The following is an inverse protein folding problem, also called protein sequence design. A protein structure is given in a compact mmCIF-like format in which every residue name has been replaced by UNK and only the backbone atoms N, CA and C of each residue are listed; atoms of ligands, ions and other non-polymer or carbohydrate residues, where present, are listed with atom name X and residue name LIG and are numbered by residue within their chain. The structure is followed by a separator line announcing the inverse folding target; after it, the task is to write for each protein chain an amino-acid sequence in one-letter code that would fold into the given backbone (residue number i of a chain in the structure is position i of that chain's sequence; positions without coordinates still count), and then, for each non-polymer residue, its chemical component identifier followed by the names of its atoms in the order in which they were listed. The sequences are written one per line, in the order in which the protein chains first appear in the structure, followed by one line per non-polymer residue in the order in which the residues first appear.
data_IF_711123487511
#
_entry.id   IF_711123487511
#
_cell.length_a   1.000
_cell.length_b   1.000
_cell.length_c   1.000
_cell.angle_alpha   90.00
_cell.angle_beta   90.00
_cell.angle_gamma   90.00
#
_symmetry.space_group_name_H-M   'P 1'
#
loop_
_entity.id
_entity.type
_entity.pdbx_description
1 polymer ?
#
# COMPACT_ATOMS: atom_id res chain seq x y z
N UNK A 1 46.06 43.07 -6.78
CA UNK A 1 45.77 43.60 -5.69
C UNK A 1 44.26 43.42 -5.92
N UNK A 2 43.38 43.17 -5.11
CA UNK A 2 41.90 42.43 -4.91
C UNK A 2 40.77 43.43 -4.38
N UNK A 3 39.54 42.94 -4.77
CA UNK A 3 38.52 43.57 -3.63
C UNK A 3 37.33 42.93 -4.59
N UNK A 4 36.65 42.11 -3.93
CA UNK A 4 35.89 42.06 -2.48
C UNK A 4 34.85 42.88 -2.34
N UNK A 5 33.22 43.39 -2.42
CA UNK A 5 33.02 43.71 -1.21
C UNK A 5 31.31 43.67 -1.70
N UNK A 6 30.59 42.15 -1.78
CA UNK A 6 29.29 42.47 -0.53
C UNK A 6 29.01 43.37 -0.32
N UNK A 7 27.66 43.74 -0.64
CA UNK A 7 26.70 44.82 0.57
C UNK A 7 26.00 46.09 0.17
N UNK A 8 24.79 46.20 -0.05
CA UNK A 8 23.84 46.88 0.48
C UNK A 8 22.96 47.06 -1.34
N UNK A 9 21.26 46.32 -1.03
CA UNK A 9 20.82 47.17 -0.13
C UNK A 9 19.46 46.37 0.12
N UNK A 10 19.48 46.30 1.78
CA UNK A 10 18.58 46.41 2.65
C UNK A 10 17.95 47.51 3.30
N UNK A 11 17.09 48.36 2.49
CA UNK A 11 16.32 49.63 2.58
C UNK A 11 15.06 48.95 2.23
N UNK A 12 13.77 49.81 2.80
CA UNK A 12 12.54 50.21 2.42
C UNK A 12 11.87 48.68 2.52
N UNK A 13 11.61 48.04 3.39
CA UNK A 13 10.06 47.61 4.12
C UNK A 13 9.97 47.51 5.25
N UNK A 14 9.54 48.72 5.67
CA UNK A 14 9.80 48.83 7.25
C UNK A 14 8.36 47.78 7.74
N UNK A 15 8.59 46.67 8.12
CA UNK A 15 7.75 45.85 9.01
C UNK A 15 8.49 45.32 10.11
N UNK A 16 7.88 46.21 10.81
CA UNK A 16 8.52 46.15 12.58
C UNK A 16 8.26 44.57 13.10
N UNK A 17 9.26 44.30 12.91
CA UNK A 17 10.15 42.82 13.98
C UNK A 17 9.80 43.77 15.47
N UNK A 18 8.47 43.17 15.85
CA UNK A 18 8.64 42.57 17.59
C UNK A 18 8.27 41.81 17.51
N UNK A 19 8.78 40.31 18.37
CA UNK A 19 8.85 40.16 19.32
C UNK A 19 7.66 39.08 19.65
N UNK A 20 8.55 37.36 19.83
CA UNK A 20 8.86 37.10 21.21
C UNK A 20 8.81 35.60 20.69
N UNK A 21 9.76 34.77 22.18
CA UNK A 21 11.18 34.10 22.14
C UNK A 21 11.19 32.62 21.49
N UNK A 22 12.34 32.07 22.46
CA UNK A 22 12.34 30.68 22.33
C UNK A 22 13.49 29.76 21.39
N UNK A 23 14.23 29.16 22.23
CA UNK A 23 15.74 29.04 21.78
C UNK A 23 16.27 28.49 20.30
N UNK A 24 17.19 28.56 20.07
CA UNK A 24 17.69 27.59 19.32
C UNK A 24 19.26 27.37 19.50
N UNK A 25 19.37 26.20 20.22
CA UNK A 25 20.53 25.32 20.45
C UNK A 25 19.96 24.23 20.55
N UNK A 26 20.12 23.35 20.00
CA UNK A 26 20.83 22.07 20.13
C UNK A 26 20.25 21.28 18.78
N UNK A 27 21.39 21.75 17.75
CA UNK A 27 22.44 20.64 17.30
C UNK A 27 22.64 19.52 17.48
N UNK A 28 23.04 18.53 17.18
CA UNK A 28 23.45 17.49 16.99
C UNK A 28 23.35 16.79 18.25
N UNK A 29 22.72 15.04 17.67
CA UNK A 29 23.53 14.06 17.90
C UNK A 29 22.58 12.99 17.28
N UNK A 30 23.08 12.22 16.05
CA UNK A 30 22.95 11.14 15.54
C UNK A 30 23.47 10.15 16.54
N UNK A 31 22.94 9.50 16.69
CA UNK A 31 23.72 8.03 16.91
C UNK A 31 23.99 6.62 16.05
N UNK A 32 24.94 6.71 15.53
CA UNK A 32 25.45 5.64 14.63
C UNK A 32 24.79 4.03 15.09
N UNK A 33 24.96 3.24 14.18
CA UNK A 33 23.88 2.26 14.46
C UNK A 33 24.89 1.23 15.35
N UNK A 34 24.48 -0.25 15.88
CA UNK A 34 24.50 -1.72 16.64
C UNK A 34 24.28 -1.79 18.13
N UNK A 35 22.93 -2.48 18.06
CA UNK A 35 22.72 -2.89 19.09
C UNK A 35 21.23 -3.53 19.02
N UNK A 36 21.52 -4.41 18.07
CA UNK A 36 21.20 -6.19 18.44
C UNK A 36 21.86 -6.19 19.35
N UNK A 37 20.69 -6.18 20.56
CA UNK A 37 20.82 -7.09 21.78
C UNK A 37 19.61 -6.68 22.57
N UNK A 38 19.13 -7.13 22.58
CA UNK A 38 17.54 -7.50 23.90
C UNK A 38 16.46 -8.37 23.93
N UNK A 39 16.95 -9.32 23.72
CA UNK A 39 16.47 -10.68 23.21
C UNK A 39 17.08 -11.93 24.62
N UNK A 40 18.35 -11.37 25.24
CA UNK A 40 19.09 -12.40 26.01
C UNK A 40 19.43 -12.17 27.62
N UNK A 41 19.02 -11.61 27.89
CA UNK A 41 19.20 -10.72 29.22
C UNK A 41 17.72 -10.74 30.71
N UNK A 42 17.10 -12.02 30.07
CA UNK A 42 16.80 -13.20 31.72
C UNK A 42 16.61 -14.78 31.23
N UNK A 43 17.72 -14.68 31.11
CA UNK A 43 17.87 -16.77 31.36
C UNK A 43 19.23 -17.20 31.90
N UNK A 44 18.83 -17.60 33.26
CA UNK A 44 19.60 -17.99 34.33
C UNK A 44 19.92 -17.92 35.31
N UNK A 45 18.68 -18.14 36.37
CA UNK A 45 19.14 -18.27 38.08
C UNK A 45 17.73 -18.64 38.25
N UNK A 46 17.39 -19.90 38.92
CA UNK A 46 17.64 -21.14 39.84
C UNK A 46 16.60 -22.40 39.49
N UNK A 47 16.95 -23.27 39.53
CA UNK A 47 16.23 -24.69 39.89
C UNK A 47 15.90 -24.60 41.10
N UNK A 48 14.83 -24.32 41.64
CA UNK A 48 14.71 -24.74 43.28
C UNK A 48 13.58 -25.97 42.84
N UNK A 49 14.09 -26.94 43.47
CA UNK A 49 13.76 -28.03 43.30
C UNK A 49 12.93 -28.03 45.07
N UNK A 50 11.84 -29.10 44.92
CA UNK A 50 11.18 -29.70 46.47
C UNK A 50 10.65 -28.21 47.20
N UNK A 51 9.57 -28.00 47.62
CA UNK A 51 8.79 -28.78 48.65
C UNK A 51 7.47 -28.73 48.86
N UNK A 52 6.95 -30.08 49.02
CA UNK A 52 5.91 -30.14 49.05
C UNK A 52 5.77 -30.08 50.46
N UNK A 53 4.94 -29.02 50.45
CA UNK A 53 4.39 -28.36 52.15
C UNK A 53 3.36 -26.90 51.31
N UNK A 54 2.63 -26.80 51.04
CA UNK A 54 1.76 -25.94 50.82
C UNK A 54 0.47 -26.20 50.31
N UNK A 55 0.01 -27.47 49.98
CA UNK A 55 -1.07 -27.89 49.31
C UNK A 55 -2.19 -28.90 50.14
N UNK A 56 -2.32 -28.27 52.29
CA UNK A 56 -3.51 -28.45 52.85
C UNK A 56 -3.79 -27.92 53.51
N UNK A 57 -4.07 -26.39 53.18
CA UNK A 57 -5.13 -25.33 54.18
C UNK A 57 -5.35 -24.53 52.75
N UNK A 58 -6.69 -24.91 51.91
CA UNK A 58 -7.86 -23.98 52.65
C UNK A 58 -9.03 -25.23 51.52
N UNK A 59 -9.62 -26.36 52.18
CA UNK A 59 -10.67 -26.52 51.94
C UNK A 59 -11.58 -26.44 52.91
N UNK A 60 -13.08 -25.98 52.24
CA UNK A 60 -14.08 -25.67 53.10
C UNK A 60 -13.85 -24.45 54.34
N UNK A 61 -14.97 -23.08 53.45
CA UNK A 61 -14.96 -22.34 54.28
C UNK A 61 -16.17 -21.35 53.65
N UNK A 62 -17.67 -21.45 53.84
CA UNK A 62 -18.74 -21.29 53.16
C UNK A 62 -18.52 -19.30 53.25
N UNK A 63 -18.47 -19.11 51.86
CA UNK A 63 -18.64 -18.18 50.74
C UNK A 63 -20.23 -17.69 51.25
N UNK A 64 -20.22 -16.64 52.75
CA UNK A 64 -21.47 -15.62 53.02
C UNK A 64 -21.38 -14.40 51.84
N UNK A 65 -22.65 -14.24 51.22
CA UNK A 65 -23.03 -13.57 50.09
C UNK A 65 -22.61 -11.77 51.25
N UNK A 66 -21.68 -11.50 50.92
CA UNK A 66 -21.45 -10.07 51.31
C UNK A 66 -22.36 -8.99 50.61
N UNK A 67 -23.41 -8.07 50.66
CA UNK A 67 -24.37 -7.30 50.40
C UNK A 67 -23.19 -6.07 50.55
N UNK A 68 -23.23 -5.28 48.88
CA UNK A 68 -22.44 -3.97 49.17
C UNK A 68 -20.84 -4.02 48.13
N UNK A 69 -20.69 -4.64 47.52
CA UNK A 69 -19.98 -3.81 46.65
C UNK A 69 -19.89 -4.39 45.33
N UNK A 70 -19.84 -3.76 44.61
CA UNK A 70 -19.91 -3.71 43.03
C UNK A 70 -18.71 -4.09 42.27
N UNK A 71 -17.93 -5.25 42.42
CA UNK A 71 -17.00 -5.41 41.96
C UNK A 71 -17.50 -6.60 41.11
N UNK A 72 -18.15 -7.08 40.96
CA UNK A 72 -18.67 -8.79 40.38
C UNK A 72 -19.05 -8.47 38.69
N UNK A 73 -19.23 -7.19 38.27
CA UNK A 73 -19.86 -6.78 37.24
C UNK A 73 -18.51 -6.52 36.17
N UNK A 74 -17.08 -5.88 36.82
CA UNK A 74 -15.86 -5.09 36.08
C UNK A 74 -15.46 -6.82 35.11
N UNK A 75 -15.05 -7.93 35.74
CA UNK A 75 -14.78 -8.84 35.09
C UNK A 75 -14.84 -9.21 33.86
N UNK A 76 -16.73 -9.16 33.46
CA UNK A 76 -17.50 -9.36 32.09
C UNK A 76 -17.10 -8.57 31.52
N UNK A 77 -16.73 -6.94 31.49
CA UNK A 77 -16.51 -5.98 30.67
C UNK A 77 -15.36 -5.84 30.14
N UNK A 78 -14.31 -6.47 30.99
CA UNK A 78 -12.63 -6.21 30.30
C UNK A 78 -12.46 -7.13 29.24
N UNK A 79 -13.02 -8.64 29.60
CA UNK A 79 -13.06 -9.53 28.58
C UNK A 79 -13.79 -9.56 26.97
N UNK A 80 -14.84 -8.85 27.64
CA UNK A 80 -15.91 -8.67 26.27
C UNK A 80 -15.15 -7.36 25.07
N UNK A 81 -14.62 -6.31 25.76
CA UNK A 81 -13.94 -5.14 25.29
C UNK A 81 -13.09 -5.70 24.37
N UNK A 82 -11.68 -6.89 25.06
CA UNK A 82 -10.84 -7.35 24.36
C UNK A 82 -11.27 -7.82 23.53
N UNK A 83 -12.37 -8.73 23.20
CA UNK A 83 -12.47 -9.66 22.34
C UNK A 83 -13.46 -8.90 21.36
N UNK A 84 -14.13 -8.01 21.51
CA UNK A 84 -14.58 -6.98 20.23
C UNK A 84 -13.80 -6.13 19.48
N UNK A 85 -12.20 -6.21 19.90
CA UNK A 85 -11.05 -5.61 19.47
C UNK A 85 -10.69 -6.55 18.64
N UNK A 86 -10.64 -7.85 19.07
CA UNK A 86 -10.09 -8.79 17.96
C UNK A 86 -10.52 -9.03 16.73
N UNK A 87 -12.35 -9.51 17.36
CA UNK A 87 -13.14 -9.97 16.18
C UNK A 87 -13.87 -9.13 14.93
N UNK A 88 -13.21 -7.85 16.00
CA UNK A 88 -13.44 -6.64 14.13
C UNK A 88 -12.63 -6.63 13.47
N UNK A 89 -11.34 -6.95 13.67
CA UNK A 89 -10.13 -7.34 12.96
C UNK A 89 -9.90 -8.72 12.30
N UNK A 90 -11.21 -9.16 12.12
CA UNK A 90 -10.98 -9.96 11.16
C UNK A 90 -11.98 -9.87 10.02
N UNK A 91 -10.96 -9.56 8.70
CA UNK A 91 -11.27 -8.80 7.55
C UNK A 91 -12.24 -9.93 7.30
N UNK A 92 -13.38 -9.61 6.38
CA UNK A 92 -14.25 -10.29 6.34
C UNK A 92 -13.72 -11.16 4.88
N UNK A 93 -13.91 -12.24 4.89
CA UNK A 93 -13.40 -13.19 3.63
C UNK A 93 -14.05 -13.03 2.48
N UNK A 94 -15.46 -12.66 2.56
CA UNK A 94 -16.59 -12.61 1.69
C UNK A 94 -16.17 -11.55 0.45
N UNK A 95 -15.72 -10.18 1.27
CA UNK A 95 -15.24 -9.04 0.62
C UNK A 95 -13.93 -9.33 -0.11
N UNK A 96 -13.05 -10.05 0.37
CA UNK A 96 -11.96 -10.42 -0.81
C UNK A 96 -11.88 -11.32 -1.89
N UNK A 97 -12.91 -12.41 -1.91
CA UNK A 97 -14.04 -13.54 -2.31
C UNK A 97 -14.81 -12.47 -3.60
N UNK A 98 -15.01 -12.11 -3.30
CA UNK A 98 -15.67 -10.48 -3.95
C UNK A 98 -14.80 -10.01 -5.26
N UNK A 99 -14.01 -9.19 -4.56
CA UNK A 99 -12.70 -8.24 -5.30
C UNK A 99 -12.03 -9.46 -6.16
N UNK A 100 -11.73 -10.70 -5.62
CA UNK A 100 -10.85 -11.31 -6.63
C UNK A 100 -11.21 -11.84 -7.82
N UNK A 101 -13.14 -12.36 -7.85
CA UNK A 101 -13.64 -13.06 -8.45
C UNK A 101 -13.59 -11.82 -9.72
N UNK A 102 -14.24 -10.63 -9.71
CA UNK A 102 -13.98 -9.25 -10.66
C UNK A 102 -12.91 -9.25 -11.04
N UNK A 103 -11.88 -9.04 -10.39
CA UNK A 103 -10.65 -9.43 -10.69
C UNK A 103 -10.11 -9.85 -12.43
N UNK A 104 -10.75 -11.28 -11.35
CA UNK A 104 -10.12 -12.34 -12.35
C UNK A 104 -10.74 -12.30 -13.46
N UNK A 105 -12.54 -11.98 -14.05
CA UNK A 105 -13.15 -11.52 -14.83
C UNK A 105 -12.37 -10.57 -15.56
N UNK A 106 -12.03 -9.34 -14.86
CA UNK A 106 -11.67 -8.32 -15.60
C UNK A 106 -10.11 -8.51 -16.36
N UNK A 107 -9.25 -9.71 -15.73
CA UNK A 107 -8.01 -9.74 -16.18
C UNK A 107 -8.09 -10.65 -17.67
N UNK A 108 -9.20 -11.97 -17.46
CA UNK A 108 -9.72 -12.43 -18.52
C UNK A 108 -10.26 -11.53 -19.64
N UNK A 109 -11.31 -10.94 -19.49
CA UNK A 109 -11.18 -9.87 -20.51
C UNK A 109 -9.87 -8.79 -21.05
N UNK A 110 -9.23 -8.62 -20.17
CA UNK A 110 -7.87 -7.73 -20.83
C UNK A 110 -7.22 -8.89 -21.67
N UNK A 111 -7.04 -10.23 -21.19
CA UNK A 111 -6.60 -11.30 -21.98
C UNK A 111 -6.65 -11.07 -23.58
N UNK A 112 -8.34 -10.61 -23.73
CA UNK A 112 -8.78 -10.94 -24.97
C UNK A 112 -7.92 -9.66 -26.01
N UNK A 113 -7.43 -8.44 -25.33
CA UNK A 113 -6.65 -7.71 -25.99
C UNK A 113 -5.72 -7.46 -26.88
N UNK A 114 -4.58 -8.26 -26.56
CA UNK A 114 -3.74 -9.09 -26.87
C UNK A 114 -3.78 -9.42 -28.65
N UNK A 115 -4.98 -10.06 -28.25
CA UNK A 115 -5.68 -11.07 -29.34
C UNK A 115 -6.14 -10.48 -30.74
N UNK A 116 -7.34 -9.45 -29.50
CA UNK A 116 -7.93 -8.38 -30.83
C UNK A 116 -6.75 -7.34 -31.54
N UNK A 117 -5.40 -7.17 -30.84
CA UNK A 117 -4.54 -6.10 -31.38
C UNK A 117 -3.86 -6.92 -32.71
N UNK A 118 -3.39 -7.98 -32.30
CA UNK A 118 -3.13 -8.61 -33.51
C UNK A 118 -3.45 -9.45 -34.92
N UNK A 119 -5.18 -9.45 -34.57
CA UNK A 119 -6.25 -9.62 -35.28
C UNK A 119 -6.38 -8.17 -36.42
N UNK A 120 -6.39 -7.15 -35.87
CA UNK A 120 -6.62 -5.58 -36.32
C UNK A 120 -5.17 -5.68 -37.14
N UNK A 121 -3.85 -6.08 -36.46
CA UNK A 121 -2.45 -5.79 -37.25
C UNK A 121 -2.44 -6.79 -38.54
N UNK A 122 -2.88 -7.87 -38.09
CA UNK A 122 -2.92 -9.00 -39.25
C UNK A 122 -3.89 -8.17 -40.68
N UNK A 123 -4.90 -8.11 -40.16
CA UNK A 123 -6.22 -7.34 -41.61
C UNK A 123 -5.29 -5.69 -41.88
N UNK A 124 -4.84 -5.43 -41.51
CA UNK A 124 -3.74 -3.89 -41.93
C UNK A 124 -4.45 -2.88 -41.84
N UNK A 125 -5.66 -3.12 -40.50
CA UNK A 125 -6.44 -1.89 -39.75
C UNK A 125 -5.52 -0.93 -39.11
N UNK A 126 -4.45 -1.81 -38.06
CA UNK A 126 -3.48 -0.45 -37.47
C UNK A 126 -2.30 -0.85 -37.52
N UNK A 127 -1.51 0.03 -37.41
CA UNK A 127 -0.16 -0.38 -37.32
C UNK A 127 0.28 -0.22 -35.91
N UNK A 128 1.54 -0.79 -36.10
CA UNK A 128 2.46 -0.78 -34.21
C UNK A 128 2.95 0.26 -34.09
N UNK A 129 3.35 1.07 -35.04
CA UNK A 129 3.74 2.53 -34.66
C UNK A 129 2.63 3.47 -34.17
N UNK A 130 1.33 2.85 -34.75
CA UNK A 130 -0.12 4.08 -34.12
C UNK A 130 -0.13 3.13 -32.78
N UNK A 131 0.14 1.81 -32.40
CA UNK A 131 -0.35 1.31 -31.37
C UNK A 131 0.44 2.25 -30.03
N UNK A 132 1.82 2.04 -30.53
CA UNK A 132 2.59 2.76 -29.35
C UNK A 132 2.13 4.25 -29.62
N UNK A 133 2.05 4.61 -30.36
CA UNK A 133 1.80 6.14 -29.99
C UNK A 133 0.12 6.58 -28.95
N UNK A 134 -0.72 5.51 -28.99
CA UNK A 134 -1.56 5.11 -28.03
C UNK A 134 -1.67 4.51 -26.93
N UNK A 135 -0.58 4.26 -26.32
CA UNK A 135 -0.11 3.19 -25.39
C UNK A 135 -0.72 4.84 -23.90
N UNK A 136 -0.16 5.76 -24.03
CA UNK A 136 -1.07 6.75 -23.24
C UNK A 136 -2.72 6.39 -23.14
N UNK A 137 -3.64 5.88 -24.52
CA UNK A 137 -4.89 5.65 -23.88
C UNK A 137 -4.91 4.04 -22.86
N UNK A 138 -4.28 3.49 -23.65
CA UNK A 138 -4.02 2.38 -22.81
C UNK A 138 -3.39 2.06 -21.33
N UNK A 139 -2.84 3.18 -20.92
CA UNK A 139 -2.88 3.27 -19.69
C UNK A 139 -3.53 3.95 -19.09
N UNK A 140 -4.09 4.98 -19.30
CA UNK A 140 -5.27 5.77 -18.58
C UNK A 140 -6.60 4.80 -18.35
N UNK A 141 -6.77 3.84 -19.54
CA UNK A 141 -7.62 2.28 -19.64
C UNK A 141 -7.59 1.75 -18.44
N UNK A 142 -6.53 1.29 -18.28
CA UNK A 142 -6.30 0.31 -17.16
C UNK A 142 -6.22 0.61 -15.90
N UNK A 143 -6.25 2.02 -15.83
CA UNK A 143 -6.19 2.79 -14.45
C UNK A 143 -7.36 3.24 -14.03
N UNK A 144 -8.43 3.20 -15.29
CA UNK A 144 -10.08 3.33 -15.19
C UNK A 144 -10.26 1.79 -14.51
N UNK A 145 -9.87 0.94 -15.67
CA UNK A 145 -10.66 -0.41 -15.07
C UNK A 145 -10.23 -1.12 -13.74
N UNK A 146 -8.85 -0.64 -13.51
CA UNK A 146 -8.45 -0.79 -12.01
C UNK A 146 -9.59 0.01 -10.87
N UNK A 147 -9.84 1.10 -11.85
CA UNK A 147 -10.47 2.33 -10.25
C UNK A 147 -12.02 1.49 -10.11
N UNK A 148 -12.47 0.69 -11.12
CA UNK A 148 -13.89 0.29 -11.14
C UNK A 148 -13.76 -1.35 -10.91
N UNK A 149 -12.56 -2.13 -10.62
CA UNK A 149 -12.30 -3.20 -9.88
C UNK A 149 -11.81 -3.23 -8.40
N UNK A 150 -11.54 -1.84 -7.82
CA UNK A 150 -11.16 -1.75 -6.35
C UNK A 150 -11.93 -0.84 -5.49
N UNK A 151 -13.00 -1.56 -4.61
CA UNK A 151 -13.57 -0.71 -3.82
C UNK A 151 -13.49 0.18 -2.53
N UNK A 152 -11.63 0.32 -2.59
CA UNK A 152 -11.25 1.54 -1.86
C UNK A 152 -10.05 2.24 -2.51
N UNK A 153 -10.11 2.38 -3.67
CA UNK A 153 -9.34 3.01 -4.38
C UNK A 153 -8.23 3.47 -3.86
N UNK A 154 -7.19 2.72 -3.69
CA UNK A 154 -5.84 2.92 -2.99
C UNK A 154 -4.84 3.15 -4.23
N UNK A 155 -4.00 3.98 -4.20
CA UNK A 155 -3.28 4.32 -5.49
C UNK A 155 -2.35 2.96 -5.87
N UNK A 156 -1.89 2.20 -4.51
CA UNK A 156 -0.90 1.08 -4.51
C UNK A 156 -1.10 -0.07 -5.20
N UNK A 157 -2.54 -0.14 -4.58
CA UNK A 157 -3.44 -1.37 -5.02
C UNK A 157 -3.71 -1.20 -6.95
N UNK A 158 -4.27 -0.39 -7.00
CA UNK A 158 -4.76 0.55 -8.14
C UNK A 158 -3.67 0.34 -9.06
N UNK A 159 -2.42 0.55 -9.10
CA UNK A 159 -1.24 0.87 -9.81
C UNK A 159 -0.59 -1.06 -9.83
N UNK A 160 -0.70 -1.59 -8.64
CA UNK A 160 -0.52 -2.90 -8.99
C UNK A 160 -1.56 -3.79 -9.91
N UNK A 161 -2.44 -3.40 -9.97
CA UNK A 161 -3.36 -4.21 -11.16
C UNK A 161 -3.61 -3.42 -12.33
N UNK A 162 -3.11 -1.76 -12.52
CA UNK A 162 -2.93 -1.59 -13.73
C UNK A 162 -1.54 -1.82 -14.42
N UNK A 163 -0.65 -2.29 -13.48
CA UNK A 163 0.82 -3.28 -14.28
C UNK A 163 0.69 -3.92 -15.01
N UNK A 164 0.27 -5.01 -15.08
CA UNK A 164 -0.29 -6.43 -15.88
C UNK A 164 -0.90 -5.92 -16.86
N UNK A 165 -2.07 -5.24 -16.44
CA UNK A 165 -3.49 -4.81 -17.49
C UNK A 165 -2.06 -4.08 -19.05
N UNK A 166 -1.40 -3.13 -18.54
CA UNK A 166 -0.78 -2.50 -19.30
C UNK A 166 0.35 -3.42 -19.67
N UNK A 167 1.34 -4.40 -19.09
CA UNK A 167 2.12 -5.09 -19.35
C UNK A 167 1.45 -6.14 -20.61
N UNK A 168 -0.04 -6.39 -21.00
CA UNK A 168 -0.39 -7.31 -21.56
C UNK A 168 -0.61 -6.58 -23.23
N UNK A 169 -1.09 -5.34 -22.34
CA UNK A 169 -1.19 -4.30 -23.93
C UNK A 169 0.51 -4.37 -25.02
N UNK A 170 1.40 -3.73 -24.08
CA UNK A 170 2.78 -3.93 -24.69
C UNK A 170 3.04 -5.06 -25.24
N UNK A 171 2.50 -6.39 -24.74
CA UNK A 171 2.89 -7.61 -25.30
C UNK A 171 1.92 -7.60 -26.36
N UNK A 172 0.73 -7.25 -26.47
CA UNK A 172 -0.41 -7.09 -27.84
C UNK A 172 1.17 -6.29 -28.41
N UNK A 173 1.35 -5.31 -28.54
CA UNK A 173 1.88 -4.60 -29.56
C UNK A 173 3.11 -5.34 -29.81
N UNK A 174 3.85 -5.94 -29.64
CA UNK A 174 4.94 -6.40 -29.76
C UNK A 174 4.67 -7.47 -30.57
N UNK A 175 3.54 -8.42 -30.11
CA UNK A 175 3.29 -9.42 -31.05
C UNK A 175 2.91 -8.89 -32.54
N UNK A 176 1.67 -8.05 -32.25
CA UNK A 176 1.76 -7.06 -33.60
C UNK A 176 2.75 -6.36 -34.17
N UNK A 177 3.88 -6.29 -33.61
CA UNK A 177 4.77 -5.78 -34.29
C UNK A 177 6.02 -6.66 -35.36
N UNK A 178 6.08 -7.97 -34.39
CA UNK A 178 6.62 -9.57 -35.02
C UNK A 178 5.63 -9.67 -36.06
N UNK A 179 4.34 -9.55 -35.87
CA UNK A 179 3.51 -10.76 -36.68
C UNK A 179 2.83 -9.56 -38.24
N UNK A 180 3.10 -8.21 -37.87
CA UNK A 180 2.02 -7.45 -38.35
C UNK A 180 2.95 -7.00 -39.69
N UNK A 181 1.63 -7.16 -40.73
CA UNK A 181 2.35 -6.96 -42.06
C UNK A 181 2.23 -5.55 -42.25
N UNK A 182 3.28 -5.01 -43.11
CA UNK A 182 3.29 -3.93 -43.54
C UNK A 182 2.25 -3.23 -44.27
N UNK A 183 1.84 -2.37 -44.09
CA UNK A 183 0.68 -1.48 -45.29
C UNK A 183 0.77 -0.92 -46.27
N UNK A 184 0.91 -1.44 -47.75
CA UNK A 184 1.03 -0.73 -48.80
C UNK A 184 0.56 0.35 -48.83
N UNK A 185 1.38 1.57 -49.17
CA UNK A 185 0.74 3.07 -49.43
C UNK A 185 -0.20 2.81 -50.85
N UNK A 186 -1.16 3.27 -50.71
CA UNK A 186 -2.09 4.15 -52.14
C UNK A 186 -0.64 3.99 -52.91
N UNK A 187 -1.07 3.51 -54.28
CA UNK A 187 -0.59 3.62 -55.57
C UNK A 187 -0.39 5.05 -56.52
N UNK A 188 0.15 5.41 -57.04
CA UNK A 188 0.04 6.84 -57.39
C UNK A 188 -0.87 7.06 -58.51
N UNK A 189 -1.86 6.49 -58.58
CA UNK A 189 -2.72 6.18 -59.85
C UNK A 189 -4.20 6.81 -59.54
N UNK A 190 -4.60 7.42 -58.01
CA UNK A 190 -6.20 7.50 -57.30
C UNK A 190 -6.36 8.84 -57.62
N UNK A 191 -5.20 9.73 -58.00
CA UNK A 191 -5.71 11.04 -57.97
C UNK A 191 -6.05 11.73 -59.64
N UNK A 192 -6.56 11.59 -60.31
CA UNK A 192 -6.69 11.74 -61.34
C UNK A 192 -8.36 12.42 -61.77
#
# INVERSE_FOLDING_TARGET
MPGRTRGRLRGVLGIPRADLPFPHRAAAQQPPGGEVHLHRALGGARPLHEDGVLRRHLRGGAVHPLPGLGLHRAGSLCAREEVRGALQFLPKVDEYFEFYSWFLLGLGLVFQLPVIILVLARIGLVTPIFLLRQTKFAILGAFIIAAFITPTPDVVNQTLLALPMIGLYLLGVLVAWLFGRPRKPPGPGATA
#
